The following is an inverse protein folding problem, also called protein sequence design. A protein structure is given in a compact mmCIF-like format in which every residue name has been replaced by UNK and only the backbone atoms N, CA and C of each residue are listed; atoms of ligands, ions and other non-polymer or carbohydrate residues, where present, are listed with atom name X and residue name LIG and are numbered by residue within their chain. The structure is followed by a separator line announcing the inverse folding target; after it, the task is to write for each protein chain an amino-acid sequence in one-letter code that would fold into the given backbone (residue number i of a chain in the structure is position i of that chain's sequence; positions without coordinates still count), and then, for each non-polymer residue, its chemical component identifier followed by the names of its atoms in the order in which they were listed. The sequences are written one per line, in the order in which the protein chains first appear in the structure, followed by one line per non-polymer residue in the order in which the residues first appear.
data_IF_901415842604
#
_entry.id   IF_901415842604
#
_cell.length_a   1.000
_cell.length_b   1.000
_cell.length_c   1.000
_cell.angle_alpha   90.00
_cell.angle_beta   90.00
_cell.angle_gamma   90.00
#
_symmetry.space_group_name_H-M   'P 1'
#
loop_
_entity.id
_entity.type
_entity.pdbx_description
1 polymer ?
#
# COMPACT_ATOMS: atom_id res chain seq x y z
N UNK A 1 -2.18 12.38 25.73
CA UNK A 1 -1.70 13.02 24.43
C UNK A 1 -2.53 14.33 24.69
N UNK A 2 -1.54 15.33 24.47
CA UNK A 2 -1.71 16.65 24.63
C UNK A 2 -2.19 17.29 23.41
N UNK A 3 -3.66 17.73 23.99
CA UNK A 3 -4.39 18.63 23.02
C UNK A 3 -4.13 19.85 22.70
N UNK A 4 -2.99 20.21 22.55
CA UNK A 4 -2.62 21.54 21.85
C UNK A 4 -3.13 21.59 20.27
N UNK A 5 -4.06 22.43 19.95
CA UNK A 5 -4.75 22.59 18.75
C UNK A 5 -3.44 23.04 18.21
N UNK A 6 -2.98 23.43 16.70
CA UNK A 6 -1.93 24.07 15.96
C UNK A 6 -2.45 25.22 15.37
N UNK A 7 -1.92 26.39 15.71
CA UNK A 7 -2.47 27.69 15.60
C UNK A 7 -0.90 28.20 15.09
N UNK A 8 -1.62 28.92 13.73
CA UNK A 8 -1.01 29.48 12.72
C UNK A 8 -0.16 31.23 13.56
N UNK A 9 0.53 31.18 12.58
CA UNK A 9 1.35 32.92 12.99
C UNK A 9 0.58 34.02 13.63
N UNK A 10 -0.91 33.95 12.93
CA UNK A 10 -2.02 35.27 13.05
C UNK A 10 -2.43 34.72 14.89
N UNK A 11 -2.23 33.32 15.51
CA UNK A 11 -3.19 33.02 16.43
C UNK A 11 -4.41 32.15 16.45
N UNK A 12 -4.84 32.11 14.74
CA UNK A 12 -5.84 31.60 14.06
C UNK A 12 -5.72 29.56 14.00
N UNK A 13 -6.29 28.74 14.64
CA UNK A 13 -6.40 27.70 14.83
C UNK A 13 -6.45 27.09 13.68
N UNK A 14 -5.54 26.28 12.95
CA UNK A 14 -5.83 25.71 12.36
C UNK A 14 -6.64 24.25 12.20
N UNK A 15 -7.83 24.48 11.25
CA UNK A 15 -8.16 22.91 11.48
C UNK A 15 -7.28 21.98 10.49
N UNK A 16 -7.62 20.47 11.07
CA UNK A 16 -7.07 19.60 10.21
C UNK A 16 -8.03 19.60 8.98
N UNK A 17 -6.97 19.69 8.06
CA UNK A 17 -7.56 19.83 6.44
C UNK A 17 -8.83 18.32 6.40
N UNK A 18 -10.33 19.29 5.97
CA UNK A 18 -11.25 18.42 6.26
C UNK A 18 -12.03 17.64 7.51
N UNK A 19 -11.71 18.04 8.61
CA UNK A 19 -11.87 17.58 9.91
C UNK A 19 -11.60 16.22 10.15
N UNK A 20 -10.17 15.08 8.84
CA UNK A 20 -10.29 13.97 9.30
C UNK A 20 -9.12 13.18 9.97
N UNK A 21 -9.65 12.32 10.99
CA UNK A 21 -8.02 11.92 11.94
C UNK A 21 -6.91 11.29 10.58
N UNK A 22 -5.50 11.92 11.33
CA UNK A 22 -4.64 11.34 10.83
C UNK A 22 -4.09 11.13 11.79
N UNK A 23 -3.54 9.39 11.57
CA UNK A 23 -2.43 8.43 11.82
C UNK A 23 -0.90 9.24 11.83
N UNK A 24 -0.73 10.44 12.16
CA UNK A 24 0.29 11.16 11.93
C UNK A 24 1.15 11.41 13.30
N UNK A 25 1.83 10.86 13.66
CA UNK A 25 2.71 11.04 14.76
C UNK A 25 3.85 12.07 14.29
N UNK A 26 4.25 13.45 14.51
CA UNK A 26 5.36 14.30 14.35
C UNK A 26 5.65 14.88 15.86
N UNK A 27 6.85 14.51 15.41
CA UNK A 27 8.23 15.00 16.62
C UNK A 27 8.75 16.59 16.43
N UNK A 28 8.78 17.94 16.87
CA UNK A 28 9.57 18.52 16.67
C UNK A 28 10.38 19.24 17.51
N UNK A 29 12.13 19.15 16.63
CA UNK A 29 12.85 19.52 17.95
C UNK A 29 13.58 20.87 17.27
N UNK A 30 13.48 21.90 18.05
CA UNK A 30 14.10 23.32 17.59
C UNK A 30 15.33 23.19 18.27
N UNK A 31 16.51 23.32 17.72
CA UNK A 31 18.13 23.81 18.52
C UNK A 31 18.18 25.57 17.96
N UNK A 32 19.46 25.64 18.41
CA UNK A 32 19.74 27.48 17.98
C UNK A 32 19.78 28.01 16.98
N UNK A 33 19.17 27.12 15.51
CA UNK A 33 18.89 28.19 14.45
C UNK A 33 18.41 26.72 13.21
N UNK A 34 17.80 25.77 14.06
CA UNK A 34 17.40 24.68 13.00
C UNK A 34 16.28 23.92 13.24
N UNK A 35 15.03 23.81 12.54
CA UNK A 35 14.12 23.03 13.39
C UNK A 35 13.98 21.51 12.66
N UNK A 36 14.28 20.68 13.29
CA UNK A 36 13.84 19.39 12.91
C UNK A 36 12.48 19.01 13.27
N UNK A 37 11.70 18.55 11.93
CA UNK A 37 10.36 17.77 12.02
C UNK A 37 10.76 16.46 11.90
N UNK A 38 10.67 15.33 12.78
CA UNK A 38 10.22 13.41 12.28
C UNK A 38 8.99 13.43 12.56
N UNK A 39 8.49 13.11 11.24
CA UNK A 39 7.20 12.25 11.46
C UNK A 39 6.88 11.00 11.04
N UNK A 40 5.95 10.30 11.31
CA UNK A 40 5.54 8.64 11.57
C UNK A 40 4.49 8.89 11.01
N UNK A 41 3.97 7.90 9.70
CA UNK A 41 2.68 8.16 8.92
C UNK A 41 2.46 6.60 9.44
N UNK A 42 1.36 5.63 9.74
CA UNK A 42 0.99 4.48 9.45
C UNK A 42 0.02 4.58 8.44
N UNK A 43 0.63 3.97 7.71
CA UNK A 43 -0.06 3.13 6.57
C UNK A 43 -0.68 2.10 6.51
N UNK A 44 -2.18 1.54 5.66
CA UNK A 44 -2.31 0.26 5.73
C UNK A 44 -3.49 -0.23 6.54
N UNK A 45 -3.58 0.27 7.70
CA UNK A 45 -4.55 -0.02 8.88
C UNK A 45 -6.56 0.28 8.26
N UNK A 46 -6.17 0.78 7.27
CA UNK A 46 -7.53 0.77 6.25
C UNK A 46 -8.30 0.24 5.47
N UNK A 47 -8.92 -0.52 5.94
CA UNK A 47 -9.55 -1.22 4.61
C UNK A 47 -9.59 -0.94 3.20
N UNK A 48 -10.28 0.58 3.07
CA UNK A 48 -10.01 1.42 1.94
C UNK A 48 -8.73 1.72 1.26
N UNK A 49 -7.82 1.62 2.32
CA UNK A 49 -6.35 1.89 1.52
C UNK A 49 -5.93 0.52 0.80
N UNK A 50 -5.69 -0.21 1.70
CA UNK A 50 -5.82 -1.96 0.87
C UNK A 50 -6.13 -2.22 -0.32
N UNK A 51 -7.74 -1.95 -0.39
CA UNK A 51 -8.93 -1.90 -1.38
C UNK A 51 -8.26 -1.14 -2.37
N UNK A 52 -8.23 0.46 -2.27
CA UNK A 52 -7.42 0.76 -3.10
C UNK A 52 -6.07 0.85 -3.97
N UNK A 53 -4.99 -0.46 -3.39
CA UNK A 53 -3.96 -0.94 -3.83
C UNK A 53 -4.09 -2.00 -4.79
N UNK A 54 -5.07 -2.56 -4.24
CA UNK A 54 -5.47 -4.47 -5.32
C UNK A 54 -6.39 -3.11 -6.73
N UNK A 55 -7.11 -2.49 -6.20
CA UNK A 55 -7.72 -1.49 -7.62
C UNK A 55 -6.40 -1.02 -8.33
N UNK A 56 -5.95 -0.61 -8.16
CA UNK A 56 -4.58 -0.17 -8.61
C UNK A 56 -3.72 -1.20 -9.23
N UNK A 57 -3.48 -2.60 -8.58
CA UNK A 57 -2.78 -3.92 -9.23
C UNK A 57 -3.53 -4.32 -10.29
N UNK A 58 -5.25 -4.43 -9.74
CA UNK A 58 -6.09 -5.03 -10.63
C UNK A 58 -5.71 -4.41 -12.13
N UNK A 59 -5.84 -3.26 -12.27
CA UNK A 59 -5.60 -2.11 -13.27
C UNK A 59 -4.83 -2.31 -13.99
N UNK A 60 -3.60 -2.37 -13.31
CA UNK A 60 -2.36 -1.94 -13.87
C UNK A 60 -2.16 -3.94 -14.40
N UNK A 61 -2.95 -4.93 -13.92
CA UNK A 61 -2.85 -5.74 -14.87
C UNK A 61 -4.09 -5.82 -16.23
N UNK A 62 -4.97 -5.49 -16.16
CA UNK A 62 -5.19 -5.29 -17.30
C UNK A 62 -4.70 -4.60 -18.60
N UNK A 63 -4.19 -3.02 -18.02
CA UNK A 63 -2.97 -2.72 -19.12
C UNK A 63 -2.37 -3.39 -20.14
N UNK A 64 -1.24 -4.30 -19.04
CA UNK A 64 -0.15 -5.06 -19.31
C UNK A 64 -0.70 -6.40 -20.26
N UNK A 65 -2.24 -6.96 -19.89
CA UNK A 65 -2.26 -8.37 -20.59
C UNK A 65 -3.89 -8.17 -21.27
N UNK A 66 -4.29 -6.69 -21.35
CA UNK A 66 -5.55 -6.43 -21.81
C UNK A 66 -6.82 -6.78 -21.28
N UNK A 67 -8.21 -6.55 -21.15
CA UNK A 67 -9.22 -6.11 -21.05
C UNK A 67 -10.11 -7.44 -20.96
N UNK A 68 -9.30 -8.65 -22.17
CA UNK A 68 -10.31 -9.81 -22.36
C UNK A 68 -9.55 -10.62 -21.52
N UNK A 69 -8.10 -10.61 -21.26
CA UNK A 69 -8.04 -11.47 -20.07
C UNK A 69 -8.65 -11.44 -18.82
N UNK A 70 -8.56 -10.36 -18.30
CA UNK A 70 -9.17 -9.85 -16.91
C UNK A 70 -10.78 -9.27 -16.80
N UNK A 71 -11.62 -10.38 -17.95
CA UNK A 71 -12.75 -10.06 -17.54
C UNK A 71 -13.21 -11.88 -17.42
N UNK A 72 -12.10 -12.67 -17.78
CA UNK A 72 -12.43 -14.02 -16.85
C UNK A 72 -12.63 -14.64 -15.76
N UNK A 73 -12.91 -15.28 -15.40
CA UNK A 73 -14.21 -15.50 -14.35
C UNK A 73 -13.72 -15.83 -13.07
N UNK A 74 -12.30 -16.61 -13.32
CA UNK A 74 -10.94 -16.55 -12.18
C UNK A 74 -10.90 -15.18 -11.24
N UNK A 75 -11.09 -14.17 -12.15
CA UNK A 75 -11.05 -12.82 -11.49
C UNK A 75 -12.11 -12.27 -10.91
N UNK A 76 -13.30 -13.13 -10.92
CA UNK A 76 -14.49 -12.57 -10.14
C UNK A 76 -14.49 -11.93 -8.34
N UNK A 77 -13.26 -12.62 -7.77
CA UNK A 77 -13.04 -12.59 -6.80
C UNK A 77 -12.30 -11.14 -6.26
N UNK A 78 -11.69 -11.23 -7.26
CA UNK A 78 -10.63 -9.60 -6.83
C UNK A 78 -11.73 -8.30 -7.04
N UNK A 79 -12.44 -8.60 -8.31
CA UNK A 79 -13.49 -7.69 -9.19
C UNK A 79 -14.29 -7.35 -7.54
N UNK A 80 -14.93 -8.34 -7.35
CA UNK A 80 -16.14 -8.76 -5.98
C UNK A 80 -15.55 -7.41 -4.72
N UNK A 81 -14.41 -8.00 -4.20
CA UNK A 81 -13.25 -7.49 -3.26
C UNK A 81 -13.28 -5.85 -3.50
N UNK A 82 -12.92 -5.60 -4.61
CA UNK A 82 -12.49 -3.84 -5.29
C UNK A 82 -13.69 -3.03 -5.45
N UNK A 83 -14.57 -4.03 -5.32
CA UNK A 83 -16.36 -3.05 -5.94
C UNK A 83 -17.07 -3.15 -4.08
N UNK A 84 -16.55 -4.30 -3.66
CA UNK A 84 -17.66 -4.74 -2.28
C UNK A 84 -16.98 -4.18 -0.99
N UNK A 85 -15.88 -4.87 -0.96
CA UNK A 85 -15.21 -4.74 -0.22
C UNK A 85 -14.99 -6.39 1.05
N UNK A 86 -15.53 -7.16 0.00
CA UNK A 86 -16.42 -8.48 0.91
C UNK A 86 -15.27 -9.64 0.60
N UNK A 87 -14.36 -9.72 1.44
CA UNK A 87 -13.39 -10.73 1.79
C UNK A 87 -11.76 -10.16 2.03
N UNK A 88 -10.94 -10.97 2.84
CA UNK A 88 -9.68 -11.09 3.40
C UNK A 88 -8.83 -11.03 2.34
N UNK A 89 -7.96 -9.74 1.86
CA UNK A 89 -6.98 -10.02 0.73
C UNK A 89 -5.92 -9.38 1.47
N UNK A 90 -4.37 -9.76 0.88
CA UNK A 90 -3.40 -9.24 1.86
C UNK A 90 -2.20 -8.75 0.64
N UNK A 91 -1.14 -7.75 0.70
CA UNK A 91 -0.44 -7.23 -0.04
C UNK A 91 1.04 -7.52 0.97
N UNK A 92 2.01 -7.95 0.01
CA UNK A 92 3.19 -7.40 0.68
C UNK A 92 3.56 -6.19 0.31
N UNK A 93 4.48 -5.77 1.42
CA UNK A 93 5.16 -4.57 1.44
C UNK A 93 6.50 -4.68 1.66
N UNK A 94 7.06 -4.27 1.12
CA UNK A 94 8.97 -4.37 0.81
C UNK A 94 9.10 -2.33 0.54
N UNK A 95 10.50 -2.53 0.85
CA UNK A 95 11.14 -1.55 0.72
C UNK A 95 11.25 -0.94 -1.08
N UNK A 96 11.70 0.22 -1.40
CA UNK A 96 12.59 0.21 -2.97
C UNK A 96 13.52 0.18 -2.91
N UNK A 97 14.52 -0.17 -3.55
CA UNK A 97 15.96 -0.45 -4.23
C UNK A 97 16.36 1.30 -4.12
N UNK A 98 15.69 2.06 -5.13
CA UNK A 98 16.02 3.21 -5.04
C UNK A 98 15.54 4.48 -4.03
N UNK A 99 16.59 5.54 -3.48
CA UNK A 99 15.83 6.54 -2.43
C UNK A 99 15.33 7.45 -3.80
N UNK A 100 14.22 7.86 -2.88
CA UNK A 100 13.40 8.82 -3.57
C UNK A 100 11.75 8.55 -3.38
N UNK A 101 11.22 9.86 -4.03
CA UNK A 101 9.65 9.22 -4.63
C UNK A 101 9.57 8.68 -6.06
N UNK A 102 9.37 8.11 -6.14
CA UNK A 102 8.71 7.71 -7.54
C UNK A 102 7.76 6.68 -7.70
N UNK A 103 7.24 6.13 -8.56
CA UNK A 103 5.80 5.80 -9.10
C UNK A 103 6.80 4.32 -10.29
N UNK A 104 6.18 3.38 -10.02
CA UNK A 104 6.73 2.26 -11.30
C UNK A 104 5.70 0.82 -11.05
N UNK A 105 5.74 -0.01 -12.55
CA UNK A 105 4.80 -0.95 -12.56
C UNK A 105 5.74 -1.86 -13.56
N UNK A 106 5.44 -3.18 -12.84
CA UNK A 106 7.03 -4.26 -13.55
C UNK A 106 5.70 -5.42 -14.12
N UNK A 107 6.01 -5.50 -15.49
CA UNK A 107 5.32 -6.57 -15.77
C UNK A 107 4.93 -7.49 -15.10
N UNK A 108 3.53 -7.91 -15.33
CA UNK A 108 2.65 -9.32 -14.54
C UNK A 108 3.80 -10.36 -14.33
N UNK A 109 4.15 -10.68 -13.21
CA UNK A 109 4.35 -12.30 -13.01
C UNK A 109 3.51 -13.51 -13.31
N UNK A 110 3.24 -14.85 -13.55
CA UNK A 110 2.73 -15.61 -14.38
C UNK A 110 2.74 -16.75 -13.62
N UNK A 111 2.27 -17.34 -12.70
CA UNK A 111 2.47 -18.74 -12.18
C UNK A 111 2.28 -19.62 -13.47
N UNK A 112 2.23 -21.29 -13.25
CA UNK A 112 3.00 -22.27 -13.50
C UNK A 112 1.25 -22.43 -13.98
N UNK A 113 0.33 -22.12 -12.84
CA UNK A 113 -1.00 -22.52 -13.04
C UNK A 113 -2.42 -21.38 -14.12
N UNK A 114 -1.40 -20.23 -14.69
CA UNK A 114 -1.41 -19.14 -15.88
C UNK A 114 -2.26 -17.31 -14.19
N UNK A 115 -1.78 -17.71 -13.14
CA UNK A 115 -2.08 -16.77 -12.02
C UNK A 115 -1.88 -15.54 -12.02
N UNK A 116 -1.97 -14.47 -11.89
CA UNK A 116 -1.21 -13.89 -12.05
C UNK A 116 -0.77 -12.73 -10.61
N UNK A 117 0.52 -11.97 -10.48
CA UNK A 117 0.82 -11.51 -9.44
C UNK A 117 1.47 -10.10 -10.35
N UNK A 118 1.27 -9.13 -9.41
CA UNK A 118 1.49 -7.26 -9.76
C UNK A 118 2.75 -6.91 -8.34
N UNK A 119 3.56 -6.58 -9.17
CA UNK A 119 4.84 -5.61 -8.65
C UNK A 119 4.44 -4.54 -9.19
N UNK A 120 4.31 -3.59 -7.68
CA UNK A 120 4.40 -1.78 -8.49
C UNK A 120 4.97 -1.00 -7.22
N UNK A 121 5.75 -0.23 -7.37
CA UNK A 121 6.13 0.99 -6.64
C UNK A 121 5.33 2.06 -6.52
N UNK A 122 4.75 2.43 -5.80
CA UNK A 122 3.62 3.81 -5.00
C UNK A 122 4.73 4.38 -4.36
N UNK A 123 4.82 5.80 -4.02
CA UNK A 123 5.56 6.61 -3.63
C UNK A 123 7.07 6.18 -2.63
N UNK A 124 7.67 5.67 -3.68
CA UNK A 124 8.95 4.64 -3.08
C UNK A 124 8.75 3.46 -2.56
N UNK A 125 7.87 2.86 -2.03
CA UNK A 125 7.26 1.53 -1.45
C UNK A 125 6.80 0.42 -2.41
N UNK A 126 7.66 -0.52 -2.18
CA UNK A 126 6.72 -1.93 -3.10
C UNK A 126 5.92 -2.74 -2.81
N UNK A 127 4.94 -2.86 -3.53
CA UNK A 127 3.45 -3.45 -3.13
C UNK A 127 3.56 -5.22 -4.25
N UNK A 128 2.99 -6.13 -3.48
CA UNK A 128 2.83 -7.20 -3.97
C UNK A 128 1.65 -7.90 -4.29
N UNK A 129 1.51 -8.18 -5.18
CA UNK A 129 -0.19 -8.40 -4.92
C UNK A 129 -0.78 -9.46 -5.42
N UNK A 130 -1.20 -10.27 -5.30
CA UNK A 130 -1.67 -11.69 -5.64
C UNK A 130 -2.93 -11.37 -6.60
N UNK A 131 -3.29 -11.91 -7.67
CA UNK A 131 -4.38 -11.71 -8.39
C UNK A 131 -4.81 -12.66 -8.41
N UNK A 132 -4.75 -14.12 -7.81
CA UNK A 132 -5.56 -14.97 -7.82
C UNK A 132 -6.70 -15.16 -7.17
N UNK A 133 -7.46 -16.74 -8.06
CA UNK A 133 -9.06 -16.83 -6.67
C UNK A 133 -8.18 -16.87 -5.22
N UNK A 134 -8.83 -16.58 -4.29
CA UNK A 134 -8.55 -16.76 -2.71
C UNK A 134 -7.23 -16.66 -2.68
N UNK A 135 -6.59 -15.93 -3.06
CA UNK A 135 -4.69 -15.61 -3.02
C UNK A 135 -3.99 -16.74 -2.77
N UNK A 136 -4.12 -17.91 -3.57
CA UNK A 136 -3.48 -18.89 -3.62
C UNK A 136 -2.14 -19.45 -3.43
N UNK A 137 -1.54 -18.03 -4.36
CA UNK A 137 0.27 -18.13 -4.00
C UNK A 137 0.38 -17.07 -3.15
N UNK A 138 -0.35 -16.49 -2.14
CA UNK A 138 0.18 -15.22 -0.77
C UNK A 138 0.92 -16.27 -0.23
N UNK A 139 0.72 -17.83 0.35
CA UNK A 139 1.74 -18.24 1.37
C UNK A 139 3.14 -18.56 0.82
N UNK A 140 3.15 -18.74 -0.73
CA UNK A 140 4.50 -18.67 -1.15
C UNK A 140 5.20 -17.88 -1.08
N UNK A 141 4.67 -16.43 -1.59
CA UNK A 141 5.09 -15.14 -1.55
C UNK A 141 5.81 -14.90 -0.36
N UNK A 142 4.98 -14.96 0.83
CA UNK A 142 5.12 -14.26 2.22
C UNK A 142 6.21 -14.79 2.44
N UNK A 143 6.05 -16.51 2.15
CA UNK A 143 7.22 -17.83 2.96
C UNK A 143 8.70 -17.22 2.03
N UNK A 144 8.61 -16.72 0.96
CA UNK A 144 9.82 -16.01 0.19
C UNK A 144 10.43 -14.76 0.84
N UNK A 145 9.71 -13.77 1.02
CA UNK A 145 9.44 -12.54 1.78
C UNK A 145 10.33 -12.76 2.99
N UNK A 146 9.60 -13.70 3.92
CA UNK A 146 10.81 -14.39 5.12
C UNK A 146 12.02 -14.97 4.29
N UNK A 147 12.07 -15.21 4.01
CA UNK A 147 13.58 -15.98 3.20
C UNK A 147 14.56 -14.70 3.08
N UNK A 148 14.13 -14.18 2.14
CA UNK A 148 14.72 -12.79 1.13
C UNK A 148 15.38 -11.59 1.98
N UNK A 149 14.33 -11.14 2.90
CA UNK A 149 14.49 -10.02 3.66
C UNK A 149 14.38 -10.40 4.45
N UNK A 150 15.88 -9.24 5.10
CA UNK A 150 16.25 -9.28 6.88
C UNK A 150 14.95 -8.84 7.52
N UNK A 151 15.16 -9.04 9.00
CA UNK A 151 13.77 -8.47 9.61
C UNK A 151 13.33 -7.08 9.69
N UNK A 152 12.45 -6.20 9.42
CA UNK A 152 11.91 -4.44 8.95
C UNK A 152 12.17 -4.42 7.87
N UNK A 153 12.50 -5.31 6.62
CA UNK A 153 12.52 -4.86 5.65
C UNK A 153 11.21 -5.30 4.54
N UNK A 154 10.38 -6.00 5.13
CA UNK A 154 9.23 -6.02 4.80
C UNK A 154 8.38 -6.12 5.58
N UNK A 155 6.88 -6.36 5.35
CA UNK A 155 5.49 -6.43 6.00
C UNK A 155 4.89 -7.06 5.29
N UNK A 156 3.46 -7.48 5.80
CA UNK A 156 2.42 -7.33 5.46
C UNK A 156 1.44 -6.97 5.53
N UNK A 157 0.04 -6.14 5.04
CA UNK A 157 -0.88 -5.05 5.37
C UNK A 157 -2.01 -6.32 5.26
N UNK A 158 -3.10 -6.93 6.95
CA UNK A 158 -3.97 -7.47 6.64
C UNK A 158 -4.94 -6.89 6.29
N UNK A 159 -6.39 -7.21 6.37
CA UNK A 159 -7.91 -6.90 5.98
C UNK A 159 -8.64 -7.61 6.93
#
# INVERSE_FOLDING_TARGET
MESHAVVDHTGRELPGFRKRERDIKAHFTQGNNQGRIDFSVEFGRRKKFIRGLHKIAFSALTYFVGASETRKQKYNGIRQYVKKGNSTRHIILSRADRLGYYHDFKTPWVSELGDYTMQFVLCGVVFIVDLSENEMHYPRYKSMAEKMFENDQWTYLPN
#
